data_IF_297282224056
#
_entry.id   IF_297282224056
#
_cell.length_a   1.000
_cell.length_b   1.000
_cell.length_c   1.000
_cell.angle_alpha   90.00
_cell.angle_beta   90.00
_cell.angle_gamma   90.00
#
_symmetry.space_group_name_H-M   'P 1'
#
loop_
_entity.id
_entity.type
_entity.pdbx_description
1 polymer ?
#
# COMPACT_ATOMS: atom_id res chain seq x y z
N UNK A 1 -8.57 43.32 -14.44
CA UNK A 1 -7.30 43.53 -14.18
C UNK A 1 -6.79 42.22 -14.46
N UNK A 2 -6.03 42.16 -15.82
CA UNK A 2 -5.21 40.69 -15.79
C UNK A 2 -4.78 40.32 -14.91
N UNK A 3 -4.63 39.12 -14.39
CA UNK A 3 -3.99 38.07 -13.16
C UNK A 3 -2.38 37.83 -13.88
N UNK A 4 -1.64 38.63 -13.19
CA UNK A 4 -0.54 38.29 -12.95
C UNK A 4 0.10 37.40 -12.59
N UNK A 5 0.21 35.86 -13.23
CA UNK A 5 1.11 35.32 -12.62
C UNK A 5 2.51 35.34 -11.95
N UNK A 6 2.85 34.91 -11.09
CA UNK A 6 4.21 34.49 -10.56
C UNK A 6 4.83 33.62 -10.61
N UNK A 7 6.01 33.72 -10.97
CA UNK A 7 7.01 32.91 -11.66
C UNK A 7 7.91 32.62 -10.75
N UNK A 8 8.32 31.34 -9.89
CA UNK A 8 9.40 30.80 -9.03
C UNK A 8 10.65 30.26 -9.21
N UNK A 9 11.44 30.41 -9.69
CA UNK A 9 12.71 29.20 -9.90
C UNK A 9 13.41 28.69 -8.22
N UNK A 10 12.93 27.64 -7.90
CA UNK A 10 13.56 26.94 -7.36
C UNK A 10 13.90 25.43 -7.01
N UNK A 11 14.96 25.10 -7.28
CA UNK A 11 16.16 24.16 -7.55
C UNK A 11 16.17 23.32 -5.98
N UNK A 12 16.66 24.13 -4.86
CA UNK A 12 17.00 23.25 -3.88
C UNK A 12 15.88 23.75 -2.83
N UNK A 13 15.09 23.36 -1.98
CA UNK A 13 14.17 23.08 -1.79
C UNK A 13 14.44 24.15 0.37
N UNK A 14 15.94 23.71 0.23
CA UNK A 14 16.88 24.27 1.66
C UNK A 14 17.12 25.37 1.37
N UNK A 15 17.27 26.15 0.06
CA UNK A 15 17.74 27.24 0.12
C UNK A 15 16.63 28.35 0.22
N UNK A 16 15.19 27.55 -0.45
CA UNK A 16 14.09 28.59 -0.80
C UNK A 16 13.03 28.87 0.05
N UNK A 17 13.35 28.90 1.65
CA UNK A 17 12.40 28.32 2.31
C UNK A 17 10.96 29.30 2.39
N UNK A 18 11.37 30.38 2.04
CA UNK A 18 10.22 32.05 1.91
C UNK A 18 9.60 31.35 0.96
N UNK A 19 9.66 31.05 -0.03
CA UNK A 19 9.15 31.06 -1.80
C UNK A 19 8.44 30.13 -1.45
N UNK A 20 8.76 28.50 -0.95
CA UNK A 20 7.89 27.88 -0.60
C UNK A 20 6.77 28.30 -0.01
N UNK A 21 6.92 28.71 0.80
CA UNK A 21 5.86 29.45 2.01
C UNK A 21 5.10 29.62 1.35
N UNK A 22 5.59 30.59 0.78
CA UNK A 22 5.04 31.77 -0.36
C UNK A 22 3.91 30.58 -1.28
N UNK A 23 4.36 29.89 -1.86
CA UNK A 23 3.08 29.32 -2.51
C UNK A 23 2.30 28.34 -1.83
N UNK A 24 2.83 27.27 -0.72
CA UNK A 24 2.37 26.75 0.68
C UNK A 24 0.94 27.81 0.87
N UNK A 25 1.08 29.19 1.12
CA UNK A 25 -0.07 29.94 1.52
C UNK A 25 -0.95 30.40 0.54
N UNK A 26 -0.45 30.53 -0.76
CA UNK A 26 -0.97 30.60 -1.79
C UNK A 26 -2.42 29.29 -2.52
N UNK A 27 -1.61 28.57 -2.13
CA UNK A 27 -2.74 27.09 -1.98
C UNK A 27 -3.49 27.29 -0.99
N UNK A 28 -3.54 27.58 0.25
CA UNK A 28 -3.99 27.39 1.49
C UNK A 28 -4.80 28.70 1.15
N UNK A 29 -5.23 30.05 0.60
CA UNK A 29 -5.53 30.65 0.68
C UNK A 29 -6.87 30.50 -0.89
N UNK A 30 -6.52 29.33 -1.36
CA UNK A 30 -7.44 28.98 -2.10
C UNK A 30 -6.66 29.50 -3.83
N UNK A 31 -5.73 29.91 -4.11
CA UNK A 31 -4.98 30.21 -5.24
C UNK A 31 -4.40 28.71 -5.73
N UNK A 32 -4.41 28.60 -7.17
CA UNK A 32 -3.72 28.18 -7.87
C UNK A 32 -2.44 28.04 -8.25
N UNK A 33 -1.40 26.57 -7.78
CA UNK A 33 0.21 26.81 -8.14
C UNK A 33 0.06 25.64 -9.11
N UNK A 34 1.51 26.18 -10.03
CA UNK A 34 1.73 24.75 -10.88
C UNK A 34 2.83 24.43 -10.25
N UNK A 35 3.07 23.25 -9.99
CA UNK A 35 4.38 22.35 -9.24
C UNK A 35 4.94 21.27 -10.25
N UNK A 36 6.01 21.11 -10.37
CA UNK A 36 6.96 19.81 -11.26
C UNK A 36 6.32 18.52 -10.53
N UNK A 37 5.99 17.77 -10.85
CA UNK A 37 6.85 15.87 -10.35
C UNK A 37 7.65 15.27 -11.00
N UNK A 38 8.21 14.16 -10.81
CA UNK A 38 8.93 13.77 -11.57
C UNK A 38 8.24 12.58 -12.77
N UNK A 39 6.87 12.93 -12.85
CA UNK A 39 5.96 12.59 -13.96
C UNK A 39 5.92 13.64 -14.71
N UNK A 40 5.12 15.03 -14.29
CA UNK A 40 4.66 15.64 -15.11
C UNK A 40 4.08 17.17 -14.73
N UNK A 41 4.19 18.03 -14.84
CA UNK A 41 3.83 19.30 -14.55
C UNK A 41 2.02 19.23 -13.38
N UNK A 42 1.95 19.53 -12.65
CA UNK A 42 0.37 19.48 -12.08
C UNK A 42 -0.30 20.96 -11.40
N UNK A 43 -1.20 21.26 -11.60
CA UNK A 43 -1.91 22.66 -11.04
C UNK A 43 -2.66 22.03 -9.62
N UNK A 44 -1.57 22.74 -8.52
CA UNK A 44 -2.00 22.42 -7.43
C UNK A 44 -3.21 23.03 -6.69
N UNK A 45 -4.44 22.75 -6.23
CA UNK A 45 -5.50 23.64 -5.20
C UNK A 45 -5.47 22.98 -4.04
N UNK A 46 -6.05 23.61 -2.89
CA UNK A 46 -6.91 23.85 -2.08
C UNK A 46 -8.40 22.75 -2.19
N UNK A 47 -8.60 21.36 -1.68
CA UNK A 47 -9.88 21.03 -1.52
C UNK A 47 -10.65 21.47 -0.99
N UNK A 48 -11.74 22.75 -1.65
CA UNK A 48 -12.54 23.32 -1.45
C UNK A 48 -13.68 23.56 -2.85
N UNK A 49 -14.98 24.36 -2.36
CA UNK A 49 -15.38 24.44 -3.60
C UNK A 49 -15.27 25.24 -4.02
N UNK A 50 -14.43 26.59 -3.61
CA UNK A 50 -14.32 27.70 -4.65
C UNK A 50 -13.20 27.83 -5.63
N UNK A 51 -11.80 26.40 -4.62
CA UNK A 51 -10.63 26.59 -4.77
C UNK A 51 -10.86 25.20 -6.36
N UNK A 52 -11.76 24.62 -6.22
CA UNK A 52 -11.98 23.58 -7.12
C UNK A 52 -12.89 23.91 -8.44
N UNK A 53 -13.63 24.94 -8.61
CA UNK A 53 -14.16 25.45 -9.18
C UNK A 53 -13.18 26.06 -10.11
N UNK A 54 -12.38 27.00 -9.71
CA UNK A 54 -11.07 27.76 -10.20
C UNK A 54 -10.46 26.71 -11.06
N UNK A 55 -9.74 25.93 -10.50
CA UNK A 55 -9.12 25.04 -11.33
C UNK A 55 -10.03 23.85 -12.35
N UNK A 56 -11.26 23.76 -12.30
CA UNK A 56 -12.16 23.45 -13.52
C UNK A 56 -12.68 24.01 -14.01
N UNK A 57 -12.38 25.56 -14.19
CA UNK A 57 -12.48 26.76 -15.22
C UNK A 57 -11.05 26.58 -16.18
N UNK A 58 -9.87 26.44 -15.03
CA UNK A 58 -8.27 26.53 -15.78
C UNK A 58 -8.80 24.85 -16.84
N UNK A 59 -9.35 24.33 -16.53
CA UNK A 59 -9.09 22.46 -17.47
C UNK A 59 -10.20 22.42 -17.78
N UNK A 60 -11.30 22.82 -17.88
CA UNK A 60 -12.63 22.59 -18.65
C UNK A 60 -12.75 21.14 -18.10
N UNK A 61 -12.86 20.73 -17.28
CA UNK A 61 -12.57 19.20 -16.78
C UNK A 61 -13.80 18.74 -16.95
N UNK A 62 -14.38 17.73 -17.47
CA UNK A 62 -15.57 16.82 -17.31
C UNK A 62 -15.84 16.49 -15.32
N UNK A 63 -17.18 16.69 -15.15
CA UNK A 63 -17.60 16.42 -13.71
C UNK A 63 -17.54 15.38 -13.20
N UNK A 64 -17.24 13.97 -13.92
CA UNK A 64 -16.98 12.61 -13.87
C UNK A 64 -15.48 12.68 -13.14
N UNK A 65 -14.56 13.61 -13.88
CA UNK A 65 -12.97 13.09 -13.50
C UNK A 65 -12.66 13.14 -11.73
N UNK A 66 -12.74 12.44 -11.40
CA UNK A 66 -12.70 12.42 -9.73
C UNK A 66 -10.69 13.10 -9.58
N UNK A 67 -11.02 13.66 -8.61
CA UNK A 67 -9.57 14.10 -7.93
C UNK A 67 -8.92 13.51 -7.02
N UNK A 68 -7.63 13.54 -7.03
CA UNK A 68 -6.39 12.83 -6.23
C UNK A 68 -5.59 13.90 -5.42
N UNK A 69 -5.70 13.16 -4.02
CA UNK A 69 -5.44 14.23 -2.81
C UNK A 69 -3.76 13.87 -2.94
N UNK A 70 -2.50 14.74 -3.19
CA UNK A 70 -0.98 14.49 -2.96
C UNK A 70 -0.77 15.04 -1.38
N UNK A 71 0.07 14.13 -1.36
CA UNK A 71 0.99 14.20 -0.48
C UNK A 71 2.37 14.23 -0.42
N UNK A 72 3.31 15.63 0.26
CA UNK A 72 3.83 15.49 0.43
C UNK A 72 4.55 14.44 1.66
N UNK A 73 4.10 13.62 2.00
CA UNK A 73 5.02 12.56 3.08
C UNK A 73 3.89 11.55 2.69
N UNK A 74 4.43 10.09 2.49
CA UNK A 74 3.76 8.89 2.15
C UNK A 74 2.74 8.43 3.34
N UNK A 75 3.37 8.63 4.33
CA UNK A 75 2.98 8.48 6.05
C UNK A 75 1.89 9.38 6.60
N UNK A 76 1.50 10.15 5.59
CA UNK A 76 0.27 10.77 6.29
C UNK A 76 -1.41 10.25 5.34
N UNK A 77 -0.93 9.52 4.70
CA UNK A 77 -1.89 8.09 3.80
C UNK A 77 -2.55 8.04 4.82
N UNK A 78 -2.52 7.95 6.66
CA UNK A 78 -3.34 7.15 7.39
C UNK A 78 -4.48 7.93 7.83
N UNK A 79 -4.62 9.64 7.57
CA UNK A 79 -5.39 10.77 7.91
C UNK A 79 -6.50 10.22 6.83
N UNK A 80 -6.34 9.47 5.57
CA UNK A 80 -7.58 9.54 4.89
C UNK A 80 -7.87 8.13 4.79
N UNK A 81 -7.10 7.25 5.24
CA UNK A 81 -6.99 5.70 4.84
C UNK A 81 -7.05 5.12 6.07
N UNK A 82 -7.85 4.28 7.39
CA UNK A 82 -8.00 4.32 8.58
C UNK A 82 -7.25 3.34 8.83
N UNK A 83 -7.51 1.96 7.73
CA UNK A 83 -7.07 0.43 7.95
C UNK A 83 -6.42 0.36 6.54
N UNK A 84 -5.26 0.20 6.15
CA UNK A 84 -4.34 -0.02 5.40
C UNK A 84 -3.82 -1.81 5.06
N UNK A 85 -4.56 -2.48 4.59
CA UNK A 85 -4.01 -3.76 4.10
C UNK A 85 -2.94 -4.16 3.77
N UNK A 86 -2.78 -5.65 4.21
CA UNK A 86 -1.04 -5.91 3.09
C UNK A 86 -0.71 -5.57 1.99
N UNK A 87 -1.62 -5.69 1.25
CA UNK A 87 -1.69 -5.43 -0.10
C UNK A 87 -1.11 -3.84 -0.68
N UNK A 88 -2.13 -3.13 0.15
CA UNK A 88 -1.93 -1.53 -0.08
C UNK A 88 -0.47 -0.99 0.96
N UNK A 89 -0.19 -1.97 1.90
CA UNK A 89 1.10 -1.56 2.48
C UNK A 89 1.98 -1.65 1.82
N UNK A 90 1.92 -3.07 1.17
CA UNK A 90 3.48 -3.26 0.24
C UNK A 90 4.07 -2.01 -1.15
N UNK A 91 2.37 -1.72 -1.49
CA UNK A 91 2.35 -0.98 -2.77
C UNK A 91 3.37 0.59 -2.06
N UNK A 92 2.56 0.68 -1.92
CA UNK A 92 2.87 2.16 -0.51
C UNK A 92 4.21 2.01 -0.14
N UNK A 93 4.98 1.21 0.11
CA UNK A 93 6.48 0.67 0.70
C UNK A 93 6.81 0.42 -0.40
N UNK A 94 6.62 0.09 -1.85
CA UNK A 94 7.68 -0.66 -2.68
C UNK A 94 7.57 0.86 -3.90
N UNK A 95 6.43 1.56 -3.92
CA UNK A 95 6.03 2.50 -5.06
C UNK A 95 6.10 4.31 -4.99
N UNK A 96 5.89 4.51 -3.52
CA UNK A 96 5.79 5.62 -2.92
C UNK A 96 7.00 6.08 -1.95
N UNK A 97 7.20 7.43 -2.44
CA UNK A 97 6.65 8.74 -3.53
C UNK A 97 7.26 7.96 -4.63
N UNK A 98 6.71 8.08 -5.44
CA UNK A 98 6.72 8.24 -7.20
C UNK A 98 5.78 7.66 -8.22
N UNK A 99 5.69 7.58 -9.18
CA UNK A 99 4.28 7.67 -9.90
C UNK A 99 3.52 6.77 -9.99
N UNK A 100 3.00 6.18 -8.69
CA UNK A 100 1.58 5.33 -8.87
C UNK A 100 1.26 6.23 -7.91
N UNK A 101 -0.34 6.22 -8.25
CA UNK A 101 -1.57 6.72 -7.85
C UNK A 101 -2.25 5.90 -6.80
N UNK A 102 -2.80 5.64 -5.69
CA UNK A 102 -3.54 4.28 -5.18
C UNK A 102 -5.15 5.38 -5.10
N UNK A 103 -6.10 4.31 -5.66
CA UNK A 103 -7.42 4.62 -5.43
C UNK A 103 -8.26 3.36 -4.39
N UNK A 104 -8.08 4.20 -2.79
CA UNK A 104 -8.68 3.18 -1.95
C UNK A 104 -9.78 3.03 -2.24
N UNK A 105 -10.71 1.88 -1.97
CA UNK A 105 -12.10 1.32 -1.99
C UNK A 105 -12.33 1.06 -0.89
N UNK A 106 -13.05 1.38 0.31
CA UNK A 106 -12.95 1.75 1.97
C UNK A 106 -14.59 0.66 1.96
N UNK A 107 -14.69 -0.27 2.96
CA UNK A 107 -15.75 -0.17 3.89
C UNK A 107 -16.78 0.98 4.40
N UNK A 108 -17.78 0.66 4.20
CA UNK A 108 -18.99 1.20 5.31
C UNK A 108 -18.26 2.04 6.68
N UNK A 109 -17.55 0.89 7.29
CA UNK A 109 -16.95 1.23 8.67
C UNK A 109 -15.71 2.37 8.50
N UNK A 110 -14.69 1.87 7.90
CA UNK A 110 -13.50 3.28 7.10
C UNK A 110 -13.64 4.37 6.52
N UNK A 111 -15.04 4.49 5.52
CA UNK A 111 -15.61 5.78 5.22
C UNK A 111 -16.31 6.67 6.32
N UNK A 112 -16.69 6.26 7.47
CA UNK A 112 -17.41 6.75 8.31
C UNK A 112 -16.09 7.21 9.41
N UNK A 113 -15.47 6.75 9.82
CA UNK A 113 -13.75 7.02 10.28
C UNK A 113 -13.00 8.03 9.66
N UNK A 114 -12.85 7.91 8.10
CA UNK A 114 -12.29 8.84 6.97
C UNK A 114 -12.43 9.88 7.18
N UNK A 115 -13.79 10.03 7.32
CA UNK A 115 -14.92 11.55 6.83
C UNK A 115 -15.16 11.94 8.24
N UNK A 116 -14.99 11.57 9.35
CA UNK A 116 -14.93 12.04 10.75
C UNK A 116 -13.70 12.98 11.06
N UNK A 117 -12.60 12.97 10.21
CA UNK A 117 -11.18 13.73 9.81
C UNK A 117 -11.36 14.70 9.38
N UNK A 118 -12.42 15.22 9.08
CA UNK A 118 -12.98 17.01 7.98
C UNK A 118 -14.16 17.05 8.05
N UNK A 119 -14.38 18.42 7.84
CA UNK A 119 -15.58 19.00 7.58
C UNK A 119 -16.57 18.67 6.27
N UNK A 120 -18.12 18.34 7.05
CA UNK A 120 -19.03 17.10 5.87
C UNK A 120 -18.68 18.36 4.29
N UNK A 121 -18.14 18.86 4.23
CA UNK A 121 -18.24 19.36 2.62
C UNK A 121 -16.77 19.43 2.40
N UNK A 122 -15.91 19.24 3.00
CA UNK A 122 -14.61 18.91 2.49
C UNK A 122 -14.58 17.24 2.45
N UNK A 123 -14.98 16.64 3.17
CA UNK A 123 -15.38 14.85 3.17
C UNK A 123 -15.84 14.50 1.89
N UNK A 124 -17.05 15.05 1.35
CA UNK A 124 -18.18 14.84 0.66
C UNK A 124 -17.27 15.28 -1.07
N UNK A 125 -16.26 16.47 -0.93
CA UNK A 125 -15.27 16.91 -2.35
C UNK A 125 -14.40 15.61 -2.52
N UNK A 126 -13.55 14.91 -1.30
CA UNK A 126 -12.48 14.24 -0.87
C UNK A 126 -12.71 12.68 -1.40
N UNK A 127 -13.87 12.55 -0.82
CA UNK A 127 -14.85 10.66 -0.69
C UNK A 127 -15.59 10.72 -1.85
N UNK A 128 -15.96 9.81 -3.13
CA UNK A 128 -16.88 9.53 -3.95
C UNK A 128 -16.85 7.82 -4.20
N UNK A 129 -18.10 7.51 -3.99
CA UNK A 129 -18.56 5.91 -4.30
C UNK A 129 -17.10 5.29 -3.56
N UNK A 130 -17.96 6.05 -1.93
CA UNK A 130 -16.65 5.02 -0.41
C UNK A 130 -14.99 4.75 -1.21
N UNK A 131 -14.46 5.94 -1.97
CA UNK A 131 -13.34 5.73 -2.36
C UNK A 131 -12.84 7.11 -2.44
N UNK A 132 -11.45 6.73 -2.24
CA UNK A 132 -10.45 8.39 -2.44
C UNK A 132 -9.13 8.20 -3.27
N UNK A 133 -8.98 8.94 -3.94
CA UNK A 133 -7.09 8.51 -4.85
C UNK A 133 -6.17 10.06 -3.98
N UNK A 134 -5.32 8.64 -3.70
CA UNK A 134 -4.07 9.16 -3.12
C UNK A 134 -2.81 9.19 -4.40
N UNK A 135 -1.91 10.24 -4.15
CA UNK A 135 -0.81 10.47 -4.25
C UNK A 135 0.58 10.57 -3.62
N UNK A 136 1.80 10.26 -3.88
CA UNK A 136 2.91 10.87 -3.14
C UNK A 136 4.15 11.13 -4.23
N UNK A 137 3.70 12.10 -4.42
CA UNK A 137 5.25 12.18 -6.27
C UNK A 137 6.63 12.20 -5.37
N UNK A 138 7.61 11.65 -6.28
CA UNK A 138 9.25 11.92 -5.77
C UNK A 138 9.65 12.96 -6.14
N UNK A 139 9.29 14.21 -6.02
CA UNK A 139 9.85 15.56 -6.41
C UNK A 139 10.25 16.39 -5.24
N UNK A 140 11.21 16.77 -4.82
CA UNK A 140 12.05 17.35 -3.18
C UNK A 140 10.72 18.31 -3.37
N UNK A 141 10.59 19.68 -4.15
CA UNK A 141 10.23 21.14 -4.00
C UNK A 141 8.76 20.56 -3.85
N UNK A 142 8.30 20.09 -4.58
CA UNK A 142 6.69 19.28 -4.21
C UNK A 142 6.45 19.35 -3.12
N UNK A 143 7.56 18.12 -2.85
CA UNK A 143 7.03 17.50 -1.16
C UNK A 143 6.89 18.46 -0.11
N UNK A 144 8.19 19.33 -0.34
CA UNK A 144 8.30 20.54 0.74
C UNK A 144 7.09 21.75 0.69
N UNK A 145 6.32 21.74 -0.51
CA UNK A 145 5.24 22.78 -0.45
C UNK A 145 4.04 21.77 -0.02
N UNK A 146 4.07 20.71 -0.80
CA UNK A 146 2.92 19.62 0.39
C UNK A 146 2.84 19.53 1.71
N UNK A 147 3.78 19.56 2.42
CA UNK A 147 4.48 19.52 3.66
C UNK A 147 3.35 20.75 4.63
N UNK A 148 4.22 21.70 3.99
CA UNK A 148 3.97 23.49 4.35
C UNK A 148 2.18 23.52 4.17
N UNK A 149 1.31 22.88 3.10
CA UNK A 149 0.19 22.92 3.39
C UNK A 149 -0.77 22.29 4.53
N UNK A 150 -1.59 23.57 4.87
CA UNK A 150 -2.43 22.99 6.02
C UNK A 150 -3.70 22.25 5.79
N UNK A 151 -4.14 22.42 4.65
CA UNK A 151 -5.65 21.74 4.06
C UNK A 151 -4.63 20.86 2.98
N UNK A 152 -5.99 19.51 2.65
CA UNK A 152 -5.81 18.77 1.68
C UNK A 152 -5.70 19.42 0.33
N UNK A 153 -4.73 18.78 -0.69
CA UNK A 153 -4.40 19.57 -1.98
C UNK A 153 -4.58 18.27 -3.08
N UNK A 154 -5.57 18.90 -3.81
CA UNK A 154 -5.32 17.95 -5.28
C UNK A 154 -4.52 18.77 -6.26
N UNK A 155 -3.74 17.71 -6.87
CA UNK A 155 -2.97 18.05 -8.29
C UNK A 155 -3.05 17.29 -9.91
N UNK A 156 -4.02 17.64 -10.76
CA UNK A 156 -4.25 17.14 -11.68
C UNK A 156 -3.12 17.19 -12.81
N UNK A 157 -3.05 17.09 -13.68
CA UNK A 157 -1.64 17.43 -14.84
C UNK A 157 -2.41 19.26 -15.34
N UNK A 158 -0.71 19.59 -15.37
CA UNK A 158 -0.76 21.20 -15.91
C UNK A 158 -1.00 21.32 -17.39
N UNK A 159 -2.44 20.98 -17.93
CA UNK A 159 -2.77 21.29 -18.88
C UNK A 159 -4.05 21.74 -19.71
N UNK A 160 -3.80 22.54 -20.07
CA UNK A 160 -5.81 22.84 -21.16
C UNK A 160 -6.12 21.41 -21.63
N UNK A 161 -7.81 21.60 -21.31
CA UNK A 161 -8.42 20.14 -21.63
C UNK A 161 -7.85 20.07 -23.27
N UNK A 162 -7.49 18.56 -23.54
CA UNK A 162 -7.20 18.04 -24.74
C UNK A 162 -5.74 18.46 -25.03
N UNK A 163 -4.83 19.61 -24.35
CA UNK A 163 -3.31 19.20 -24.89
C UNK A 163 -2.44 18.25 -24.07
N UNK A 164 -1.21 18.14 -24.28
CA UNK A 164 -0.56 17.51 -23.55
C UNK A 164 0.11 17.89 -22.15
N UNK A 165 0.07 17.25 -21.12
CA UNK A 165 0.96 17.69 -19.90
C UNK A 165 2.29 18.30 -20.35
N UNK A 166 2.38 19.70 -19.06
CA UNK A 166 3.31 20.15 -19.31
C UNK A 166 4.66 19.44 -18.45
N UNK A 167 6.17 19.30 -18.87
CA UNK A 167 7.33 18.84 -18.52
C UNK A 167 8.08 19.26 -18.08
N UNK A 168 8.02 20.83 -18.43
CA UNK A 168 8.67 21.63 -17.49
C UNK A 168 8.11 23.11 -17.74
N UNK A 169 8.98 24.15 -16.58
CA UNK A 169 8.59 25.39 -16.72
C UNK A 169 7.62 26.06 -18.02
N UNK A 170 8.63 26.28 -18.54
CA UNK A 170 8.37 27.00 -20.23
C UNK A 170 7.03 26.35 -20.67
N UNK A 171 6.68 25.43 -21.00
CA UNK A 171 5.21 24.95 -21.31
C UNK A 171 4.30 25.20 -20.48
N UNK A 172 4.56 25.18 -19.19
CA UNK A 172 3.63 25.10 -17.86
C UNK A 172 3.18 26.97 -18.55
N UNK A 173 5.13 27.92 -18.13
CA UNK A 173 3.87 29.08 -18.67
C UNK A 173 3.54 29.25 -19.80
N UNK A 174 3.61 29.03 -21.20
CA UNK A 174 2.74 28.74 -22.01
C UNK A 174 1.31 28.56 -22.04
N UNK A 175 1.21 27.72 -21.88
CA UNK A 175 -0.51 27.01 -21.52
C UNK A 175 -1.39 27.73 -20.06
N UNK A 176 -0.71 28.42 -19.45
CA UNK A 176 -1.09 28.48 -17.87
C UNK A 176 -1.06 29.65 -17.15
N UNK A 177 -0.37 30.67 -17.82
CA UNK A 177 0.31 32.22 -17.75
C UNK A 177 -1.00 33.04 -17.63
N UNK A 178 -1.61 33.69 -16.57
CA UNK A 178 -3.01 34.47 -16.73
C UNK A 178 -3.96 33.96 -16.34
N UNK A 179 -3.83 32.33 -15.96
CA UNK A 179 -4.85 31.42 -15.43
C UNK A 179 -4.77 31.54 -14.02
N UNK A 180 -3.03 31.26 -13.91
CA UNK A 180 -2.60 30.12 -12.13
C UNK A 180 -2.11 30.89 -11.50
N UNK A 181 -2.31 31.16 -10.24
CA UNK A 181 -1.41 32.90 -9.63
C UNK A 181 -0.23 32.43 -9.14
N UNK A 182 0.34 31.11 -9.39
CA UNK A 182 1.94 31.02 -9.21
C UNK A 182 2.41 29.57 -9.68
N UNK A 183 3.50 30.10 -11.05
CA UNK A 183 4.14 28.22 -11.53
C UNK A 183 5.58 28.19 -10.98
N UNK A 184 5.77 27.22 -10.01
CA UNK A 184 7.17 26.53 -9.85
C UNK A 184 7.81 25.89 -10.75
N UNK A 185 9.38 26.64 -10.79
CA UNK A 185 10.21 26.36 -11.83
C UNK A 185 11.16 25.14 -11.09
N UNK A 186 11.33 24.32 -11.13
CA UNK A 186 12.34 22.89 -10.52
C UNK A 186 12.61 22.31 -11.27
N UNK A 187 13.09 22.54 -12.68
CA UNK A 187 13.50 22.10 -13.90
C UNK A 187 12.16 20.88 -14.45
N UNK A 188 13.32 20.13 -15.42
CA UNK A 188 12.82 18.98 -16.39
C UNK A 188 12.04 18.16 -15.39
N UNK A 189 11.01 17.37 -15.49
CA UNK A 189 10.35 16.10 -15.07
C UNK A 189 11.00 14.95 -15.89
N UNK A 190 11.48 13.88 -14.54
CA UNK A 190 12.14 12.76 -15.06
C UNK A 190 11.60 11.98 -15.90
N UNK A 191 9.94 12.01 -15.82
CA UNK A 191 9.62 10.09 -17.02
C UNK A 191 9.14 11.27 -17.85
N UNK A 192 8.15 12.02 -18.03
CA UNK A 192 7.63 12.80 -18.84
C UNK A 192 6.52 11.46 -19.15
N UNK A 193 5.71 11.24 -18.23
CA UNK A 193 4.73 10.14 -18.72
C UNK A 193 3.69 10.29 -17.23
N UNK A 194 2.66 9.86 -17.50
CA UNK A 194 1.19 10.43 -16.47
C UNK A 194 1.83 9.07 -15.38
N UNK A 195 1.51 9.38 -14.01
CA UNK A 195 1.35 8.07 -12.77
C UNK A 195 0.57 7.13 -13.41
N UNK A 196 0.88 5.66 -12.71
CA UNK A 196 0.09 4.44 -13.11
C UNK A 196 -1.12 4.59 -12.08
N UNK A 197 -2.59 4.86 -12.62
CA UNK A 197 -3.65 4.47 -11.54
C UNK A 197 -4.39 2.98 -10.99
N UNK A 198 -4.43 2.98 -9.77
CA UNK A 198 -4.34 1.67 -9.21
C UNK A 198 -5.69 1.48 -8.57
N UNK A 199 -6.70 0.66 -8.92
CA UNK A 199 -8.19 0.86 -7.61
C UNK A 199 -7.43 -0.05 -6.77
N UNK A 200 -7.42 -0.31 -5.44
CA UNK A 200 -7.54 -1.22 -4.70
C UNK A 200 -8.42 -1.28 -3.60
N UNK A 201 -8.71 -2.93 -3.00
CA UNK A 201 -9.56 -3.14 -2.31
C UNK A 201 -8.54 -4.42 -1.59
N UNK A 202 -9.44 -4.70 -0.35
CA UNK A 202 -8.77 -5.85 0.19
C UNK A 202 -8.67 -7.24 -0.61
N UNK A 203 -9.52 -7.12 -1.72
CA UNK A 203 -9.21 -8.61 -2.50
C UNK A 203 -9.21 -8.19 -4.22
N UNK A 204 -9.12 -7.28 -4.09
CA UNK A 204 -8.74 -6.79 -5.71
C UNK A 204 -8.23 -5.24 -5.92
N UNK A 205 -7.15 -5.65 -6.91
CA UNK A 205 -6.12 -4.78 -7.50
C UNK A 205 -6.39 -4.54 -8.88
N UNK A 206 -6.88 -3.19 -9.45
CA UNK A 206 -7.25 -3.28 -10.34
C UNK A 206 -6.47 -2.02 -11.46
N UNK A 207 -5.42 -1.91 -12.42
CA UNK A 207 -4.94 -0.96 -12.90
C UNK A 207 -6.08 -0.21 -13.99
N UNK A 208 -6.39 1.16 -13.40
CA UNK A 208 -7.48 2.12 -14.11
C UNK A 208 -6.72 2.80 -15.13
N UNK A 209 -5.28 2.90 -14.96
CA UNK A 209 -4.68 3.86 -16.32
C UNK A 209 -3.20 3.19 -15.93
N UNK A 210 -2.84 2.81 -16.64
CA UNK A 210 -1.23 2.53 -17.45
C UNK A 210 -0.34 4.14 -17.13
N UNK A 211 0.79 3.40 -16.86
CA UNK A 211 1.48 4.97 -16.49
C UNK A 211 3.27 4.30 -16.14
N UNK A 212 3.60 5.45 -15.11
CA UNK A 212 5.23 4.81 -14.94
C UNK A 212 5.68 3.67 -13.93
N UNK A 213 4.60 3.00 -13.65
CA UNK A 213 4.47 1.65 -13.07
C UNK A 213 4.22 0.92 -14.21
N UNK A 214 4.80 -0.40 -14.15
CA UNK A 214 4.50 -1.62 -14.75
C UNK A 214 3.48 -2.06 -14.36
N UNK A 215 2.53 -2.93 -15.46
CA UNK A 215 1.44 -3.90 -15.14
C UNK A 215 2.11 -5.26 -13.73
N UNK A 216 3.55 -5.52 -14.69
CA UNK A 216 4.33 -6.30 -13.78
C UNK A 216 4.46 -5.90 -12.41
N UNK A 217 5.11 -4.72 -12.47
CA UNK A 217 5.44 -3.78 -10.94
C UNK A 217 4.33 -4.36 -10.60
N UNK A 218 3.17 -3.96 -10.45
CA UNK A 218 1.92 -3.89 -9.84
C UNK A 218 1.93 -5.24 -9.45
N UNK A 219 1.77 -6.13 -10.72
CA UNK A 219 1.55 -7.54 -10.18
C UNK A 219 2.53 -8.54 -8.62
N UNK A 220 3.51 -7.93 -9.13
CA UNK A 220 4.23 -8.26 -7.91
C UNK A 220 4.53 -7.27 -6.44
N UNK A 221 4.12 -5.94 -6.62
CA UNK A 221 3.94 -5.83 -5.02
C UNK A 221 2.59 -5.68 -4.49
N UNK A 222 1.49 -6.17 -5.58
CA UNK A 222 0.95 -7.08 -4.76
C UNK A 222 0.45 -8.40 -4.35
N UNK A 223 0.97 -9.27 -4.58
CA UNK A 223 1.25 -10.12 -3.90
C UNK A 223 2.13 -10.66 -2.56
N UNK A 224 0.98 -10.92 -1.75
CA UNK A 224 1.59 -11.23 -0.18
C UNK A 224 2.16 -12.75 -0.03
N UNK A 225 3.61 -12.90 0.63
CA UNK A 225 3.84 -14.24 0.78
C UNK A 225 3.95 -14.35 2.21
N UNK A 226 3.83 -15.20 2.57
CA UNK A 226 3.65 -15.68 3.90
C UNK A 226 3.92 -17.29 4.21
N UNK A 227 5.03 -17.06 4.84
CA UNK A 227 5.53 -18.50 5.28
C UNK A 227 5.74 -18.67 6.72
N UNK A 228 5.15 -20.12 6.98
CA UNK A 228 5.30 -20.78 8.49
C UNK A 228 6.45 -21.76 8.06
N UNK A 229 7.52 -21.80 9.58
CA UNK A 229 8.53 -22.43 9.85
C UNK A 229 8.48 -23.36 11.04
N UNK A 230 8.83 -24.35 10.67
CA UNK A 230 9.31 -25.49 12.07
C UNK A 230 10.38 -26.27 11.58
N UNK A 231 10.50 -27.22 12.36
CA UNK A 231 11.29 -28.11 12.12
C UNK A 231 11.61 -29.30 10.98
N UNK A 232 10.69 -30.27 10.70
CA UNK A 232 10.72 -30.88 9.67
C UNK A 232 9.37 -30.83 8.98
N UNK A 233 8.32 -29.62 9.33
CA UNK A 233 7.49 -29.62 7.99
C UNK A 233 6.32 -30.76 7.97
N UNK A 234 6.11 -31.08 8.94
CA UNK A 234 5.25 -32.34 9.00
C UNK A 234 4.03 -32.21 10.03
N UNK A 235 4.20 -31.15 10.90
CA UNK A 235 3.18 -30.97 12.23
C UNK A 235 2.69 -29.87 12.27
N UNK A 236 3.55 -28.87 12.37
CA UNK A 236 3.38 -27.31 13.43
C UNK A 236 2.96 -26.61 11.86
N UNK A 237 3.62 -26.40 11.41
CA UNK A 237 4.10 -25.51 10.12
C UNK A 237 3.27 -25.88 9.05
N UNK A 238 2.95 -27.14 8.88
CA UNK A 238 1.47 -27.33 8.02
C UNK A 238 0.48 -26.61 8.42
N UNK A 239 -0.32 -27.14 10.02
CA UNK A 239 -1.19 -26.70 10.80
C UNK A 239 -1.68 -25.44 10.41
N UNK A 240 -0.47 -24.33 10.55
CA UNK A 240 -0.30 -23.38 10.64
C UNK A 240 -0.70 -22.88 9.31
N UNK A 241 -0.12 -23.21 8.29
CA UNK A 241 -0.33 -22.93 6.89
C UNK A 241 -1.95 -22.88 6.72
N UNK A 242 -2.63 -24.00 6.58
CA UNK A 242 -3.88 -24.52 6.58
C UNK A 242 -4.75 -23.68 7.43
N UNK A 243 -4.76 -23.60 8.37
CA UNK A 243 -5.41 -22.54 9.34
C UNK A 243 -5.32 -20.87 9.31
N UNK A 244 -3.73 -20.74 8.95
CA UNK A 244 -4.04 -18.96 8.04
C UNK A 244 -4.77 -18.92 6.65
N UNK A 245 -4.65 -19.97 5.99
CA UNK A 245 -5.41 -20.02 4.56
C UNK A 245 -7.01 -19.54 4.91
N UNK A 246 -7.93 -20.58 5.79
CA UNK A 246 -8.72 -20.14 6.12
C UNK A 246 -9.07 -18.88 6.96
N UNK A 247 -8.34 -18.48 8.28
CA UNK A 247 -8.55 -17.23 8.60
C UNK A 247 -8.54 -16.09 7.80
N UNK A 248 -7.35 -15.91 6.42
CA UNK A 248 -7.55 -14.82 5.49
C UNK A 248 -8.41 -14.48 4.16
N UNK A 249 -9.17 -16.27 4.24
CA UNK A 249 -10.34 -16.33 3.37
C UNK A 249 -11.74 -16.24 3.91
N UNK A 250 -11.61 -15.77 5.55
CA UNK A 250 -12.61 -15.77 6.40
C UNK A 250 -12.89 -14.24 6.83
N UNK A 251 -11.83 -13.53 6.45
CA UNK A 251 -11.23 -12.07 6.70
C UNK A 251 -11.71 -11.57 5.50
N UNK A 252 -11.58 -11.84 4.53
CA UNK A 252 -11.97 -11.63 2.64
C UNK A 252 -13.23 -11.95 2.50
N UNK A 253 -13.40 -12.35 3.01
CA UNK A 253 -15.08 -13.21 2.51
C UNK A 253 -14.96 -13.51 1.11
N UNK A 254 -13.97 -14.43 1.36
CA UNK A 254 -13.30 -15.48 -0.12
C UNK A 254 -13.02 -16.96 0.21
N UNK A 255 -13.61 -17.76 -0.66
CA UNK A 255 -12.84 -18.97 -0.70
C UNK A 255 -11.54 -19.39 -0.65
N UNK A 256 -10.90 -20.37 -0.03
CA UNK A 256 -9.47 -20.78 0.46
C UNK A 256 -8.71 -20.81 -0.70
N UNK A 257 -9.58 -21.18 -2.26
CA UNK A 257 -8.83 -21.54 -3.72
C UNK A 257 -8.64 -20.13 -3.88
N UNK A 258 -9.40 -19.26 -4.01
CA UNK A 258 -9.26 -18.05 -4.36
C UNK A 258 -8.09 -17.20 -3.97
N UNK A 259 -7.65 -17.11 -3.01
CA UNK A 259 -6.72 -16.71 -1.64
C UNK A 259 -5.55 -16.63 -3.07
N UNK A 260 -4.79 -17.37 -4.03
CA UNK A 260 -3.98 -17.12 -4.81
C UNK A 260 -4.07 -15.76 -5.86
N UNK A 261 -5.30 -15.79 -6.70
CA UNK A 261 -5.73 -15.19 -7.53
C UNK A 261 -6.28 -13.83 -7.14
N UNK A 262 -6.61 -13.31 -5.38
CA UNK A 262 -6.39 -12.11 -5.39
C UNK A 262 -4.97 -11.79 -4.56
N UNK A 263 -3.86 -12.47 -4.75
CA UNK A 263 -2.35 -12.44 -4.03
C UNK A 263 -2.02 -12.97 -2.95
N UNK A 264 -2.53 -13.72 -2.28
CA UNK A 264 -2.27 -14.40 -1.21
C UNK A 264 -1.68 -15.55 -0.93
N UNK A 265 -0.10 -15.53 -0.83
CA UNK A 265 0.32 -17.01 -1.13
C UNK A 265 0.80 -16.97 0.44
N UNK A 266 0.39 -18.67 0.86
CA UNK A 266 0.66 -18.92 1.84
C UNK A 266 1.27 -20.76 1.71
N UNK A 267 2.21 -19.99 2.31
CA UNK A 267 3.12 -21.91 2.53
C UNK A 267 3.61 -21.93 3.79
N UNK A 268 4.79 -23.40 4.38
CA UNK A 268 4.85 -23.80 5.15
C UNK A 268 6.02 -24.48 4.88
N UNK A 269 7.33 -24.54 5.81
CA UNK A 269 8.54 -25.11 5.51
C UNK A 269 9.34 -25.40 6.67
N UNK A 270 10.63 -26.31 6.50
CA UNK A 270 11.23 -27.24 7.66
C UNK A 270 12.36 -26.94 7.27
N UNK A 271 12.99 -26.13 8.62
CA UNK A 271 14.79 -26.35 8.97
C UNK A 271 15.56 -27.19 8.19
N UNK A 272 15.22 -28.46 8.87
CA UNK A 272 15.69 -29.86 8.21
C UNK A 272 14.36 -30.87 8.11
N UNK A 273 13.37 -30.72 6.90
CA UNK A 273 12.53 -31.25 6.74
C UNK A 273 13.15 -31.86 4.84
N UNK A 274 12.96 -33.06 5.40
CA UNK A 274 13.12 -33.89 4.69
C UNK A 274 11.91 -34.06 3.09
N UNK A 275 12.41 -33.81 2.34
CA UNK A 275 11.04 -33.13 0.89
C UNK A 275 10.12 -34.48 0.40
N UNK A 276 9.09 -34.25 0.46
CA UNK A 276 8.17 -34.95 0.03
C UNK A 276 7.02 -36.12 1.18
N UNK A 277 7.74 -35.66 2.42
CA UNK A 277 7.09 -36.62 3.49
C UNK A 277 5.18 -35.85 3.67
N UNK A 278 4.15 -36.79 4.02
CA UNK A 278 3.22 -36.07 4.22
C UNK A 278 3.18 -35.33 5.84
N UNK A 279 1.84 -34.82 5.93
CA UNK A 279 1.69 -34.57 7.28
C UNK A 279 1.14 -35.55 7.82
N UNK A 280 1.74 -35.56 9.45
CA UNK A 280 1.34 -36.39 10.15
C UNK A 280 0.03 -36.93 10.46
N UNK A 281 -0.62 -38.01 10.39
CA UNK A 281 -1.79 -38.36 11.47
C UNK A 281 -2.35 -37.77 12.32
N UNK A 282 -1.79 -37.38 12.88
CA UNK A 282 -2.45 -36.50 14.00
C UNK A 282 -2.74 -34.91 13.91
N UNK A 283 -1.94 -34.34 13.07
CA UNK A 283 -2.27 -33.36 12.18
C UNK A 283 -3.20 -32.92 11.59
N UNK A 284 -3.09 -34.45 10.51
CA UNK A 284 -4.74 -33.77 9.27
C UNK A 284 -5.43 -34.45 10.16
N UNK A 285 -5.88 -35.24 11.23
CA UNK A 285 -6.84 -35.61 11.74
C UNK A 285 -7.54 -34.04 12.82
N UNK A 286 -6.63 -33.30 13.65
CA UNK A 286 -6.58 -31.88 13.68
C UNK A 286 -7.15 -30.93 12.77
N UNK A 287 -6.54 -30.83 12.11
CA UNK A 287 -7.09 -29.97 10.76
C UNK A 287 -8.29 -30.72 10.35
N UNK A 288 -8.73 -31.45 9.61
CA UNK A 288 -9.64 -31.80 9.38
C UNK A 288 -11.25 -31.94 10.45
N UNK A 289 -10.97 -32.07 11.72
CA UNK A 289 -11.56 -31.36 12.62
C UNK A 289 -12.24 -29.97 12.66
N UNK A 290 -11.18 -28.79 12.18
CA UNK A 290 -11.28 -27.58 12.11
C UNK A 290 -11.77 -27.52 10.69
N UNK A 291 -12.03 -28.35 9.68
CA UNK A 291 -12.71 -28.07 8.47
C UNK A 291 -11.87 -27.72 7.29
N UNK A 292 -10.06 -27.81 7.51
CA UNK A 292 -9.07 -27.28 6.01
C UNK A 292 -8.55 -28.77 6.57
N UNK A 293 -7.95 -28.71 5.22
CA UNK A 293 -7.35 -30.24 4.37
C UNK A 293 -5.62 -30.20 4.57
N UNK A 294 -5.22 -31.31 5.21
CA UNK A 294 -3.83 -31.09 5.15
C UNK A 294 -3.30 -32.37 3.74
N UNK A 295 -4.24 -32.99 3.27
CA UNK A 295 -4.43 -33.99 2.24
C UNK A 295 -3.35 -34.15 0.91
N UNK A 296 -3.22 -32.78 0.55
CA UNK A 296 -2.49 -32.48 -0.47
C UNK A 296 -0.79 -32.08 -0.16
N UNK A 297 -0.56 -31.40 1.39
CA UNK A 297 0.30 -31.60 1.91
C UNK A 297 1.57 -32.53 1.84
N UNK A 298 2.46 -31.60 1.43
CA UNK A 298 3.97 -32.32 1.22
C UNK A 298 4.93 -31.33 1.82
N UNK A 299 5.62 -32.23 2.80
CA UNK A 299 7.18 -31.46 3.93
C UNK A 299 7.89 -31.11 2.61
N UNK A 300 8.87 -29.85 2.53
CA UNK A 300 9.70 -29.02 2.29
C UNK A 300 10.83 -28.24 2.58
N UNK A 301 11.63 -28.20 2.70
CA UNK A 301 13.12 -27.90 3.18
C UNK A 301 13.09 -26.37 2.78
N UNK A 302 13.16 -25.08 3.94
CA UNK A 302 13.12 -24.24 3.59
C UNK A 302 14.50 -23.35 2.99
N UNK A 303 14.46 -23.20 1.95
CA UNK A 303 15.30 -22.08 1.06
C UNK A 303 15.71 -21.14 1.30
N UNK A 304 16.90 -20.29 0.78
CA UNK A 304 17.22 -19.09 0.74
C UNK A 304 16.26 -18.16 0.01
N UNK A 305 15.29 -18.65 -0.97
CA UNK A 305 14.61 -18.00 -2.13
C UNK A 305 13.61 -17.83 -1.19
N UNK A 306 12.91 -18.72 -0.72
CA UNK A 306 11.79 -19.02 0.28
C UNK A 306 11.90 -17.59 1.28
N UNK A 307 13.04 -17.52 2.05
CA UNK A 307 13.17 -16.63 3.32
C UNK A 307 13.14 -14.97 2.36
N UNK A 308 13.62 -15.01 1.40
CA UNK A 308 13.86 -13.67 0.44
C UNK A 308 12.05 -13.14 -0.10
N UNK A 309 12.14 -14.07 -0.53
CA UNK A 309 10.78 -14.01 -1.65
C UNK A 309 9.00 -13.58 -0.15
N UNK A 310 9.74 -14.07 0.80
CA UNK A 310 8.34 -13.75 2.09
C UNK A 310 8.22 -12.12 2.72
N UNK A 311 6.98 -11.82 2.46
CA UNK A 311 6.84 -10.71 3.47
C UNK A 311 6.85 -10.64 4.94
N UNK A 312 6.31 -11.73 5.46
CA UNK A 312 6.13 -12.51 6.74
C UNK A 312 6.27 -13.71 6.59
N UNK A 313 7.64 -14.05 7.68
CA UNK A 313 7.65 -15.35 8.38
C UNK A 313 8.06 -15.45 9.88
N UNK A 314 6.72 -16.59 9.66
CA UNK A 314 6.24 -17.10 11.50
C UNK A 314 6.97 -18.13 11.68
N UNK A 315 8.18 -17.99 12.74
CA UNK A 315 8.88 -19.48 13.53
C UNK A 315 7.85 -19.99 14.44
N UNK A 316 8.14 -21.76 14.65
CA UNK A 316 7.57 -21.90 15.87
C UNK A 316 8.14 -21.73 17.34
N UNK A 317 10.03 -21.35 16.86
CA UNK A 317 10.48 -21.08 18.39
C UNK A 317 11.81 -20.35 17.92
N UNK A 318 12.47 -19.92 18.74
CA UNK A 318 13.98 -19.16 18.90
C UNK A 318 14.78 -19.82 17.79
N UNK A 319 14.86 -20.98 18.24
CA UNK A 319 15.77 -21.77 17.15
C UNK A 319 15.34 -21.49 15.84
N UNK A 320 14.08 -21.97 15.68
CA UNK A 320 13.70 -21.72 14.26
C UNK A 320 14.68 -20.32 13.56
N UNK A 321 14.03 -19.24 14.58
CA UNK A 321 13.87 -17.77 14.20
C UNK A 321 15.82 -17.90 13.59
N UNK A 322 16.65 -18.35 14.39
CA UNK A 322 17.88 -18.44 14.35
C UNK A 322 18.55 -18.99 13.15
N UNK A 323 18.04 -19.78 12.93
CA UNK A 323 17.95 -20.91 11.72
C UNK A 323 17.58 -20.04 9.97
N UNK A 324 16.77 -19.46 10.30
CA UNK A 324 16.57 -18.26 9.15
C UNK A 324 17.39 -16.79 9.19
N UNK A 325 17.36 -16.85 10.66
CA UNK A 325 18.57 -15.99 10.25
C UNK A 325 20.00 -16.50 9.42
N UNK A 326 20.30 -17.40 10.13
CA UNK A 326 21.43 -17.98 9.11
C UNK A 326 21.31 -17.64 8.05
N UNK A 327 20.20 -18.51 7.22
CA UNK A 327 19.81 -18.38 5.86
C UNK A 327 20.47 -17.17 5.61
N UNK A 328 19.37 -16.20 5.93
CA UNK A 328 19.65 -14.56 5.68
C UNK A 328 19.29 -13.56 6.78
N UNK A 329 20.19 -12.87 7.24
CA UNK A 329 20.30 -12.13 7.98
C UNK A 329 19.37 -10.66 8.06
N UNK A 330 19.41 -10.20 6.45
CA UNK A 330 18.44 -9.16 6.21
C UNK A 330 16.85 -9.56 6.51
N UNK A 331 16.14 -10.43 6.65
CA UNK A 331 15.05 -11.13 6.67
C UNK A 331 14.62 -10.84 8.08
N UNK A 332 15.58 -10.45 9.24
CA UNK A 332 14.83 -10.25 10.74
C UNK A 332 14.09 -9.27 10.56
N UNK A 333 13.24 -8.50 9.99
CA UNK A 333 12.05 -7.25 9.77
C UNK A 333 11.12 -7.97 9.75
N UNK A 334 11.46 -9.16 8.81
CA UNK A 334 10.28 -9.69 8.67
C UNK A 334 10.06 -11.31 9.57
N UNK A 335 10.66 -11.53 10.36
CA UNK A 335 10.64 -12.76 11.04
C UNK A 335 10.05 -12.09 12.24
N UNK A 336 9.19 -13.16 12.92
CA UNK A 336 8.62 -12.97 14.17
C UNK A 336 8.24 -14.69 14.79
N UNK A 337 8.25 -14.82 15.75
CA UNK A 337 7.68 -15.99 16.23
C UNK A 337 5.72 -16.03 16.24
N UNK A 338 5.66 -17.36 15.80
CA UNK A 338 4.19 -17.41 15.86
C UNK A 338 3.05 -16.87 17.00
N UNK A 339 3.58 -17.70 18.11
CA UNK A 339 2.65 -17.03 19.57
C UNK A 339 3.96 -16.43 20.34
N UNK A 340 3.97 -15.41 19.79
CA UNK A 340 4.77 -14.55 20.76
C UNK A 340 6.31 -14.65 21.53
N UNK A 341 6.77 -14.66 22.79
CA UNK A 341 7.65 -15.02 23.32
C UNK A 341 7.01 -16.81 23.71
N UNK A 342 6.24 -17.07 23.91
CA UNK A 342 6.15 -18.32 24.08
C UNK A 342 6.59 -19.69 23.12
N UNK A 343 6.53 -19.12 21.76
CA UNK A 343 6.45 -20.02 20.77
C UNK A 343 5.62 -21.17 20.92
N UNK A 344 5.75 -21.70 19.99
CA UNK A 344 5.11 -23.55 19.82
C UNK A 344 5.53 -24.71 20.43
N UNK A 345 5.42 -25.17 21.34
CA UNK A 345 5.96 -26.82 21.27
C UNK A 345 6.14 -27.92 20.87
N UNK A 346 6.63 -28.87 20.64
CA UNK A 346 7.09 -29.95 19.27
C UNK A 346 5.56 -30.90 19.80
N UNK A 347 5.09 -31.09 19.13
CA UNK A 347 4.40 -32.30 19.67
C UNK A 347 4.39 -33.74 18.90
N UNK A 348 5.87 -33.64 18.07
CA UNK A 348 6.04 -34.83 17.99
C UNK A 348 5.97 -36.35 18.85
N UNK A 349 5.91 -37.46 18.19
CA UNK A 349 5.69 -38.96 18.83
C UNK A 349 4.93 -38.66 20.29
N UNK A 350 3.95 -37.76 20.44
CA UNK A 350 3.67 -37.34 21.84
C UNK A 350 1.86 -37.86 21.76
N UNK A 351 1.26 -38.59 20.76
CA UNK A 351 -0.58 -38.90 21.11
C UNK A 351 -1.18 -37.47 20.26
N UNK A 352 -2.28 -38.11 20.26
CA UNK A 352 -3.50 -36.93 19.82
C UNK A 352 -3.53 -35.82 20.58
N UNK A 353 -3.74 -36.44 22.14
CA UNK A 353 -3.82 -35.28 23.22
C UNK A 353 -2.80 -33.79 23.34
N UNK A 354 -1.80 -34.08 22.40
CA UNK A 354 -0.54 -33.20 22.87
C UNK A 354 -0.69 -32.51 21.40
N UNK A 355 -0.91 -33.33 20.31
CA UNK A 355 -1.55 -32.30 18.68
C UNK A 355 -2.67 -31.76 18.99
N UNK A 356 -3.44 -31.91 19.51
CA UNK A 356 -4.73 -31.18 19.93
C UNK A 356 -4.31 -29.92 20.72
N UNK A 357 -3.97 -29.85 21.35
CA UNK A 357 -3.14 -28.86 22.73
C UNK A 357 -2.39 -27.84 21.89
N UNK A 358 -1.62 -28.19 20.62
CA UNK A 358 -0.29 -27.26 19.94
C UNK A 358 -1.05 -27.15 18.77
N UNK A 359 -1.96 -27.61 18.08
CA UNK A 359 -3.17 -27.02 16.90
C UNK A 359 -3.81 -26.18 17.28
N UNK A 360 -4.50 -26.21 18.33
CA UNK A 360 -5.26 -25.37 19.44
C UNK A 360 -4.73 -23.68 19.76
N UNK A 361 -3.07 -23.75 20.01
CA UNK A 361 -2.37 -22.92 20.39
C UNK A 361 -1.75 -22.41 19.13
N UNK A 362 -1.66 -23.14 17.85
CA UNK A 362 -1.54 -22.14 16.77
C UNK A 362 -2.49 -21.74 15.99
N UNK A 363 -3.33 -22.26 16.07
CA UNK A 363 -4.73 -21.87 15.68
C UNK A 363 -5.30 -20.05 16.21
N UNK A 364 -5.52 -19.89 17.68
CA UNK A 364 -5.34 -18.84 18.22
C UNK A 364 -4.02 -17.55 17.80
N UNK A 365 -2.78 -18.59 17.27
CA UNK A 365 -1.42 -17.78 17.05
C UNK A 365 -1.95 -17.30 15.95
N UNK A 366 -2.41 -18.06 15.11
CA UNK A 366 -2.36 -17.29 13.56
C UNK A 366 -3.65 -16.36 13.50
N UNK A 367 -4.51 -16.88 14.04
CA UNK A 367 -5.60 -15.90 14.41
C UNK A 367 -5.42 -14.43 14.54
N UNK A 368 -4.49 -14.07 15.62
CA UNK A 368 -3.79 -12.85 15.95
C UNK A 368 -3.12 -12.44 15.13
N UNK A 369 -2.28 -12.93 14.28
CA UNK A 369 -1.43 -12.55 13.34
C UNK A 369 -1.95 -12.09 12.00
N UNK A 370 -2.79 -13.01 11.88
CA UNK A 370 -3.64 -12.64 10.72
C UNK A 370 -4.36 -11.16 11.25
N UNK A 371 -5.26 -11.24 12.14
CA UNK A 371 -5.89 -10.06 12.69
C UNK A 371 -4.44 -8.81 12.89
N UNK A 372 -3.31 -9.05 13.40
CA UNK A 372 -2.43 -7.73 13.26
C UNK A 372 -2.16 -7.44 11.87
N UNK A 373 -2.25 -8.09 11.01
CA UNK A 373 -1.77 -7.91 9.11
C UNK A 373 -2.95 -6.85 8.78
N UNK A 374 -4.44 -7.31 9.31
CA UNK A 374 -5.49 -6.38 8.66
C UNK A 374 -6.32 -5.11 9.50
N UNK A 375 -5.36 -4.67 10.32
CA UNK A 375 -5.70 -3.45 11.20
C UNK A 375 -4.51 -2.81 10.37
#
# INVERSE_FOLDING_TARGET
>A
MDMKTIVYKIIDPAKDAEKLKQVADCIDAGGLAVLATETVYGIACKVDADSLAKLDAVKERPAEKRYTVHLGDKNKIKNYVPHIWPTAKKLIEKALPGPLTLVFELDAEQISVAKSNFDGKTASLLYADNSIGIRCPDEKVCQAILNLCKYPVVMPSANISGREPAINAEQAIEQLSGKVDIIVDSGQCKLKQSSTVVKISPTETKILRQGGVSAEQIRRFSVINIIFVCTGNTCRSPMAEALAKKAIAEKLKCRVDQLGDIGYKVASAGVAAINGIAASPESVRFCDAKGVSLASHRSQRLTAKMVESADYIFAMSQGHLDAIMDINPAAAAKCRLLNGNAGVADPIGRGDEIYTICGNTIEKAVNNRISELFK
#
